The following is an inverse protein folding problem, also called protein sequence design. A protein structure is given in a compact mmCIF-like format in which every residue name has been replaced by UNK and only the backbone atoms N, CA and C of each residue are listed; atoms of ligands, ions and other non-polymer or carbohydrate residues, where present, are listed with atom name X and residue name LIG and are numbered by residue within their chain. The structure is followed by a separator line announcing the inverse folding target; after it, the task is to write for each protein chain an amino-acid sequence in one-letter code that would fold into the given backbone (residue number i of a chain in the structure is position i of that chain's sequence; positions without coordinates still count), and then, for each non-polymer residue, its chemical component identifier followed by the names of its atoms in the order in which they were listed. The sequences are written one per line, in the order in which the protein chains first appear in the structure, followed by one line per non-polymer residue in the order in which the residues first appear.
data_IF_415739797298
#
_entry.id   IF_415739797298
#
_cell.length_a   1.000
_cell.length_b   1.000
_cell.length_c   1.000
_cell.angle_alpha   90.00
_cell.angle_beta   90.00
_cell.angle_gamma   90.00
#
_symmetry.space_group_name_H-M   'P 1'
#
loop_
_entity.id
_entity.type
_entity.pdbx_description
1 polymer ?
#
# COMPACT_ATOMS: atom_id res chain seq x y z
N UNK A 1 -0.84 27.68 -11.15
CA UNK A 1 0.17 28.34 -10.67
C UNK A 1 1.52 28.07 -12.47
N UNK A 2 1.46 26.91 -13.00
CA UNK A 2 2.35 26.57 -13.75
C UNK A 2 1.97 26.44 -14.91
N UNK A 3 1.01 26.06 -15.11
CA UNK A 3 0.43 26.23 -16.57
C UNK A 3 -0.51 24.57 -17.02
N UNK A 4 -0.80 24.49 -18.30
CA UNK A 4 -0.73 23.61 -18.88
C UNK A 4 -0.24 22.55 -19.12
N UNK A 5 1.00 22.97 -19.32
CA UNK A 5 2.21 22.32 -20.15
C UNK A 5 3.10 21.61 -19.65
N UNK A 6 3.06 22.48 -18.31
CA UNK A 6 3.73 21.41 -16.82
C UNK A 6 3.91 20.20 -16.80
N UNK A 7 3.00 19.77 -16.63
CA UNK A 7 1.92 18.00 -16.22
C UNK A 7 1.20 17.81 -17.19
N UNK A 8 2.02 16.55 -18.14
CA UNK A 8 1.04 16.30 -19.28
C UNK A 8 0.82 14.94 -19.11
N UNK A 9 -0.80 14.35 -19.48
CA UNK A 9 -0.61 12.94 -19.92
C UNK A 9 -0.19 12.71 -20.85
N UNK A 10 0.71 10.99 -21.18
CA UNK A 10 1.16 10.75 -22.61
C UNK A 10 0.57 9.40 -22.61
N UNK A 11 -0.20 8.93 -23.22
CA UNK A 11 -0.88 7.70 -23.46
C UNK A 11 -1.10 7.50 -24.97
N UNK A 12 -1.61 6.29 -25.09
CA UNK A 12 -1.92 5.61 -26.77
C UNK A 12 -3.38 6.77 -27.47
N UNK A 13 -3.51 7.40 -26.71
CA UNK A 13 -4.99 8.56 -27.63
C UNK A 13 -4.82 9.83 -27.31
N UNK A 14 -3.32 10.20 -26.76
CA UNK A 14 -2.56 11.71 -27.27
C UNK A 14 -2.36 11.82 -28.61
N UNK A 15 -2.78 12.66 -29.52
CA UNK A 15 -1.75 13.17 -30.57
C UNK A 15 -0.33 13.53 -30.40
N UNK A 16 0.70 13.04 -31.19
CA UNK A 16 2.12 13.51 -30.33
C UNK A 16 3.07 13.15 -29.19
N UNK A 17 2.08 11.87 -28.87
CA UNK A 17 2.70 11.38 -27.43
C UNK A 17 4.18 11.43 -27.70
N UNK A 18 4.96 11.01 -28.98
CA UNK A 18 6.35 10.76 -28.96
C UNK A 18 7.15 12.12 -29.18
N UNK A 19 6.51 12.92 -29.43
CA UNK A 19 6.87 14.50 -29.44
C UNK A 19 7.03 14.80 -28.08
N UNK A 20 6.09 14.69 -27.04
CA UNK A 20 5.90 14.99 -25.69
C UNK A 20 7.26 14.12 -24.86
N UNK A 21 7.14 12.73 -25.32
CA UNK A 21 8.26 12.26 -24.56
C UNK A 21 9.31 12.64 -24.81
N UNK A 22 10.03 12.85 -26.16
CA UNK A 22 10.92 13.58 -26.78
C UNK A 22 11.30 14.89 -26.12
N UNK A 23 10.05 16.18 -25.77
CA UNK A 23 10.45 16.91 -25.33
C UNK A 23 10.98 17.12 -23.83
N UNK A 24 9.75 15.82 -22.90
CA UNK A 24 10.31 15.38 -21.23
C UNK A 24 11.87 15.26 -21.27
N UNK A 25 12.24 14.31 -22.22
CA UNK A 25 13.64 13.79 -22.33
C UNK A 25 14.53 15.28 -22.73
N UNK A 26 14.24 16.25 -22.94
CA UNK A 26 15.26 17.63 -22.62
C UNK A 26 15.17 18.15 -21.31
N UNK A 27 15.77 18.75 -20.71
CA UNK A 27 15.46 19.36 -19.18
C UNK A 27 15.19 21.15 -19.51
N UNK A 28 15.47 21.66 -20.34
CA UNK A 28 15.26 22.97 -20.53
C UNK A 28 13.59 23.05 -20.97
N UNK A 29 13.03 22.05 -21.62
CA UNK A 29 11.28 21.82 -22.26
C UNK A 29 10.79 20.93 -21.01
N UNK A 30 9.36 21.93 -21.79
CA UNK A 30 7.82 21.09 -21.05
C UNK A 30 8.09 19.22 -21.90
N UNK A 31 7.21 18.68 -20.95
CA UNK A 31 6.83 19.36 -19.50
C UNK A 31 7.79 18.75 -18.65
N UNK A 32 7.43 18.67 -17.23
CA UNK A 32 8.27 18.76 -16.21
C UNK A 32 8.07 17.42 -15.41
N UNK A 33 6.39 17.27 -15.66
CA UNK A 33 5.66 16.09 -15.12
C UNK A 33 4.97 15.12 -15.90
N UNK A 34 5.34 13.77 -16.04
CA UNK A 34 5.12 13.38 -17.62
C UNK A 34 3.90 12.38 -16.79
N UNK A 35 2.54 11.97 -16.92
CA UNK A 35 1.39 11.24 -16.70
C UNK A 35 1.44 9.93 -17.40
N UNK A 36 2.02 8.50 -17.21
CA UNK A 36 1.94 7.96 -18.46
C UNK A 36 1.05 6.71 -17.51
N UNK A 37 0.00 5.92 -18.71
CA UNK A 37 -0.34 4.68 -18.81
C UNK A 37 0.40 3.54 -19.79
N UNK A 38 1.35 3.27 -19.42
CA UNK A 38 2.11 2.12 -19.87
C UNK A 38 3.39 2.60 -21.13
N UNK A 39 2.97 3.77 -21.48
CA UNK A 39 3.96 4.31 -22.79
C UNK A 39 5.29 4.81 -21.94
N UNK A 40 5.30 5.12 -21.04
CA UNK A 40 6.27 5.34 -20.30
C UNK A 40 7.60 4.44 -19.60
N UNK A 41 6.80 2.85 -19.65
CA UNK A 41 7.21 1.74 -18.39
C UNK A 41 8.38 1.07 -18.96
N UNK A 42 9.14 1.14 -21.29
CA UNK A 42 9.70 0.69 -21.92
C UNK A 42 10.26 2.05 -22.69
N UNK A 43 11.44 1.47 -23.19
CA UNK A 43 11.65 2.14 -24.38
C UNK A 43 12.50 3.79 -24.25
N UNK A 44 12.34 4.46 -22.36
CA UNK A 44 12.28 6.14 -22.69
C UNK A 44 13.82 5.70 -21.86
N UNK A 45 15.04 6.92 -22.20
CA UNK A 45 15.55 7.44 -21.63
C UNK A 45 15.70 9.07 -20.96
N UNK A 46 15.94 8.96 -19.68
CA UNK A 46 16.07 10.38 -19.20
C UNK A 46 16.87 10.13 -18.17
N UNK A 47 17.89 10.67 -18.76
CA UNK A 47 19.25 10.28 -17.15
C UNK A 47 18.34 11.41 -16.11
N UNK A 48 17.90 12.05 -16.22
CA UNK A 48 17.33 13.14 -15.14
C UNK A 48 16.43 12.94 -14.50
N UNK A 49 15.53 12.03 -14.22
CA UNK A 49 14.18 11.71 -13.99
C UNK A 49 14.77 11.31 -12.16
N UNK A 50 14.20 12.60 -11.54
CA UNK A 50 14.68 12.58 -10.11
C UNK A 50 13.62 12.01 -8.90
N UNK A 51 12.47 11.68 -9.67
CA UNK A 51 11.21 11.57 -8.93
C UNK A 51 10.45 10.43 -9.81
N UNK A 52 9.88 9.12 -9.26
CA UNK A 52 9.08 8.36 -9.66
C UNK A 52 8.04 8.14 -8.81
N UNK A 53 6.79 8.27 -9.38
CA UNK A 53 5.14 8.06 -8.85
C UNK A 53 4.71 6.99 -9.02
N UNK A 54 4.36 5.91 -7.96
CA UNK A 54 3.59 4.83 -8.55
C UNK A 54 2.05 5.16 -8.20
N UNK A 55 1.40 5.95 -9.22
CA UNK A 55 -0.25 5.61 -9.06
C UNK A 55 -0.66 5.00 -9.10
N UNK A 56 -0.09 3.50 -9.35
CA UNK A 56 -1.05 2.17 -10.08
C UNK A 56 -0.31 0.97 -8.80
N UNK A 57 -1.51 -0.17 -9.08
CA UNK A 57 -0.62 -1.30 -8.35
C UNK A 57 -0.15 -1.58 -9.77
N UNK A 58 0.92 -2.40 -9.26
CA UNK A 58 2.20 -3.42 -10.35
C UNK A 58 2.10 -4.36 -9.92
N UNK A 59 1.40 -5.45 -10.70
CA UNK A 59 1.38 -6.76 -10.19
C UNK A 59 2.55 -7.45 -10.75
N UNK A 60 3.44 -7.26 -11.50
CA UNK A 60 4.53 -7.78 -12.11
C UNK A 60 6.11 -7.25 -11.75
N UNK A 61 6.80 -8.18 -11.19
CA UNK A 61 7.68 -8.31 -10.17
C UNK A 61 9.18 -6.97 -11.55
N UNK A 62 9.09 -7.87 -12.59
CA UNK A 62 9.95 -6.95 -14.05
C UNK A 62 9.20 -5.81 -14.14
N UNK A 63 7.93 -5.83 -14.52
CA UNK A 63 7.21 -4.77 -15.02
C UNK A 63 7.81 -3.37 -13.63
N UNK A 64 7.46 -3.81 -12.66
CA UNK A 64 8.34 -2.92 -11.40
C UNK A 64 9.73 -2.55 -11.13
N UNK A 65 10.30 -3.23 -11.17
CA UNK A 65 12.04 -2.88 -11.76
C UNK A 65 12.36 -2.41 -12.91
N UNK A 66 11.49 -2.91 -14.07
CA UNK A 66 11.86 -1.55 -15.04
C UNK A 66 11.63 -0.35 -14.59
N UNK A 67 10.19 -0.08 -13.88
CA UNK A 67 9.79 1.29 -13.82
C UNK A 67 10.72 1.90 -13.12
N UNK A 68 11.28 1.37 -12.20
CA UNK A 68 12.26 1.84 -11.54
C UNK A 68 13.76 2.03 -11.58
N UNK A 69 13.70 0.86 -12.41
CA UNK A 69 14.89 1.17 -13.44
C UNK A 69 15.36 2.84 -14.45
N UNK A 70 14.00 3.90 -14.67
CA UNK A 70 14.10 4.46 -14.82
C UNK A 70 15.06 5.73 -14.12
N UNK A 71 15.23 5.74 -13.01
CA UNK A 71 15.17 6.24 -12.15
C UNK A 71 16.77 6.42 -12.03
N UNK A 72 17.32 5.10 -12.40
CA UNK A 72 19.00 4.53 -11.70
C UNK A 72 19.88 5.25 -13.05
N UNK A 73 19.43 5.88 -13.94
CA UNK A 73 20.18 6.33 -14.85
C UNK A 73 21.82 7.53 -13.70
N UNK A 74 22.66 7.56 -14.56
CA UNK A 74 23.74 8.60 -13.84
C UNK A 74 23.42 9.80 -14.51
N UNK A 75 23.24 10.76 -13.87
CA UNK A 75 23.16 12.20 -15.03
C UNK A 75 24.54 13.46 -14.19
N UNK A 76 25.05 14.03 -15.00
CA UNK A 76 26.11 15.37 -14.74
C UNK A 76 25.29 16.22 -13.94
N UNK A 77 25.72 16.83 -13.09
CA UNK A 77 25.55 18.80 -12.43
C UNK A 77 24.06 18.59 -12.44
N UNK A 78 23.16 17.90 -12.01
CA UNK A 78 21.80 17.60 -12.09
C UNK A 78 21.59 18.20 -10.89
N UNK A 79 22.02 18.14 -9.79
CA UNK A 79 21.40 18.75 -8.22
C UNK A 79 22.13 20.22 -8.29
N UNK A 80 23.36 20.80 -9.09
CA UNK A 80 24.06 21.73 -9.26
C UNK A 80 25.17 21.84 -9.80
N UNK A 81 26.43 22.66 -10.37
CA UNK A 81 27.46 22.85 -10.58
C UNK A 81 28.20 21.86 -9.82
N UNK A 82 28.96 20.86 -10.65
CA UNK A 82 29.63 19.74 -9.98
C UNK A 82 28.90 18.87 -9.20
N UNK A 83 27.38 18.68 -8.92
CA UNK A 83 26.60 17.83 -8.45
C UNK A 83 26.23 16.94 -9.31
N UNK A 84 26.69 15.71 -9.73
CA UNK A 84 26.15 14.49 -9.87
C UNK A 84 25.10 14.41 -9.68
N UNK A 85 23.79 13.43 -10.31
CA UNK A 85 23.08 12.31 -9.13
C UNK A 85 23.31 11.18 -8.45
N UNK A 86 23.45 11.02 -7.44
CA UNK A 86 23.52 10.53 -6.35
C UNK A 86 22.26 9.55 -5.94
N UNK A 87 21.53 10.09 -5.97
CA UNK A 87 19.92 9.35 -6.08
C UNK A 87 18.94 9.70 -6.65
N UNK A 88 17.37 9.17 -7.08
CA UNK A 88 16.01 9.77 -6.63
C UNK A 88 15.58 9.11 -5.90
N UNK A 89 14.18 9.98 -5.95
CA UNK A 89 13.06 9.24 -4.72
C UNK A 89 11.84 8.61 -5.53
N UNK A 90 11.27 7.95 -4.75
CA UNK A 90 10.46 7.14 -5.50
C UNK A 90 9.40 7.01 -4.42
N UNK A 91 7.89 7.93 -5.06
CA UNK A 91 6.41 7.61 -3.99
C UNK A 91 5.85 6.67 -4.54
N UNK A 92 5.34 5.62 -3.44
CA UNK A 92 4.63 4.58 -3.84
C UNK A 92 3.21 5.09 -2.95
N UNK A 93 2.02 5.14 -3.81
CA UNK A 93 1.14 5.76 -2.94
C UNK A 93 0.00 4.11 -3.09
N UNK A 94 0.80 2.57 -3.86
CA UNK A 94 0.00 1.61 -3.72
C UNK A 94 0.36 0.64 -3.31
N UNK A 95 1.45 0.58 -2.54
CA UNK A 95 1.91 -0.45 -1.61
C UNK A 95 2.66 -1.14 -2.57
N UNK A 96 3.21 -1.03 -4.12
CA UNK A 96 4.33 -1.88 -4.47
C UNK A 96 5.90 -2.25 -4.11
N UNK A 97 6.24 -1.53 -3.31
CA UNK A 97 7.38 -1.74 -2.61
C UNK A 97 7.30 -2.43 -1.88
N UNK A 98 6.16 -2.66 -0.98
CA UNK A 98 5.59 -3.76 0.43
C UNK A 98 5.74 -5.14 -0.60
N UNK A 99 4.43 -4.53 -1.80
CA UNK A 99 3.94 -5.85 -2.42
C UNK A 99 5.49 -6.44 -2.87
N UNK A 100 6.46 -6.25 -3.70
CA UNK A 100 7.90 -6.65 -3.89
C UNK A 100 8.87 -7.09 -3.09
N UNK A 101 8.78 -6.55 -1.84
CA UNK A 101 10.11 -6.43 -1.13
C UNK A 101 9.76 -7.56 0.42
N UNK A 102 9.47 -8.48 0.17
CA UNK A 102 9.03 -9.80 0.61
C UNK A 102 10.68 -10.11 1.26
N UNK A 103 10.95 -9.74 2.12
CA UNK A 103 12.05 -10.01 3.22
C UNK A 103 12.00 -9.44 4.58
N UNK A 104 11.45 -10.09 5.62
CA UNK A 104 10.59 -9.42 6.63
C UNK A 104 12.10 -8.51 7.38
N UNK A 105 12.07 -7.58 7.21
CA UNK A 105 12.28 -6.73 8.41
C UNK A 105 12.33 -5.17 7.42
N UNK A 106 11.24 -4.85 6.94
CA UNK A 106 10.70 -3.38 7.18
C UNK A 106 10.20 -3.11 8.57
N UNK A 107 10.79 -2.04 9.40
CA UNK A 107 10.47 -1.78 10.11
C UNK A 107 8.71 -1.24 10.19
N UNK A 108 7.71 -1.39 10.86
CA UNK A 108 6.56 -0.97 10.58
C UNK A 108 7.10 0.57 10.83
N UNK A 109 6.46 1.18 10.15
CA UNK A 109 6.29 2.42 10.12
C UNK A 109 5.85 2.94 11.13
N UNK A 110 6.40 3.10 12.00
CA UNK A 110 5.42 3.80 13.77
C UNK A 110 4.80 4.71 13.28
N UNK A 111 3.64 4.42 13.25
CA UNK A 111 2.32 4.82 12.74
C UNK A 111 2.20 6.44 13.75
N UNK A 112 2.79 7.63 12.77
CA UNK A 112 3.43 8.97 13.36
C UNK A 112 1.90 9.93 13.51
N UNK A 113 1.39 9.83 14.92
CA UNK A 113 -0.25 10.08 15.26
C UNK A 113 -0.36 11.82 14.60
N UNK A 114 -0.98 12.17 13.72
CA UNK A 114 -1.70 13.66 13.26
C UNK A 114 -1.42 14.64 14.05
N UNK A 115 -1.27 16.10 14.18
CA UNK A 115 -1.70 16.67 14.74
C UNK A 115 -3.44 16.77 15.25
N UNK A 116 -4.05 16.37 14.51
CA UNK A 116 -5.64 16.08 14.30
C UNK A 116 -6.23 15.14 15.32
N UNK A 117 -5.13 14.15 15.09
CA UNK A 117 -5.50 13.02 15.72
C UNK A 117 -4.97 13.28 17.35
N UNK A 118 -3.67 13.66 17.48
CA UNK A 118 -3.43 13.77 19.25
C UNK A 118 -4.58 14.83 20.02
N UNK A 119 -4.80 16.19 19.04
CA UNK A 119 -5.97 17.09 19.72
C UNK A 119 -7.05 16.48 19.93
N UNK A 120 -7.56 15.37 19.10
CA UNK A 120 -9.07 14.76 19.26
C UNK A 120 -8.57 13.81 20.40
N UNK A 121 -7.66 13.22 20.82
CA UNK A 121 -7.44 12.01 21.84
C UNK A 121 -7.36 13.16 23.17
N UNK A 122 -6.48 14.61 23.06
CA UNK A 122 -6.87 15.18 24.38
C UNK A 122 -8.06 15.58 24.98
N UNK A 123 -8.59 16.01 24.15
CA UNK A 123 -9.92 16.64 23.96
C UNK A 123 -11.32 15.22 24.46
N UNK A 124 -10.51 14.11 24.36
CA UNK A 124 -11.59 12.68 24.74
C UNK A 124 -11.59 12.51 25.87
N UNK A 125 -9.97 12.68 26.37
CA UNK A 125 -9.37 12.17 27.72
C UNK A 125 -9.63 13.41 28.51
N UNK A 126 -9.85 14.55 28.46
CA UNK A 126 -10.35 15.85 29.16
C UNK A 126 -11.81 15.52 29.18
N UNK A 127 -12.67 15.50 28.50
CA UNK A 127 -14.23 15.29 28.58
C UNK A 127 -14.34 14.09 29.44
N UNK A 128 -13.69 13.23 29.21
CA UNK A 128 -13.73 11.93 30.26
C UNK A 128 -13.64 12.26 31.25
N UNK A 129 -12.67 12.56 31.67
CA UNK A 129 -12.56 12.92 33.01
C UNK A 129 -13.01 14.02 33.73
N UNK A 130 -13.49 15.35 33.09
CA UNK A 130 -14.46 15.94 33.31
C UNK A 130 -15.95 15.53 33.70
N UNK A 131 -16.40 14.33 33.52
CA UNK A 131 -17.47 13.72 33.61
C UNK A 131 -17.60 13.58 35.18
N UNK A 132 -16.17 13.44 35.98
CA UNK A 132 -16.22 13.50 37.33
C UNK A 132 -17.03 13.71 38.27
N UNK A 133 -17.48 13.65 39.27
CA UNK A 133 -18.85 14.29 39.99
C UNK A 133 -18.00 15.73 40.54
N UNK A 134 -16.89 15.51 41.07
CA UNK A 134 -15.85 16.27 42.15
C UNK A 134 -15.89 17.83 40.72
N UNK A 135 -16.00 17.34 39.46
CA UNK A 135 -15.89 18.67 38.25
C UNK A 135 -17.01 19.10 38.05
N UNK A 136 -18.06 18.29 38.14
CA UNK A 136 -19.28 18.58 37.70
C UNK A 136 -20.37 19.74 38.84
N UNK A 137 -19.44 19.92 39.74
CA UNK A 137 -19.96 20.78 40.98
C UNK A 137 -19.20 22.47 40.47
N UNK A 138 -18.11 21.94 39.80
CA UNK A 138 -17.99 23.62 39.30
C UNK A 138 -18.12 23.80 37.96
N UNK A 139 -18.99 25.17 38.01
CA UNK A 139 -19.59 25.73 36.88
C UNK A 139 -18.53 25.80 35.88
N UNK A 140 -17.56 26.01 35.53
CA UNK A 140 -16.75 26.05 34.62
C UNK A 140 -15.99 25.19 33.93
N UNK A 141 -15.87 23.75 35.12
CA UNK A 141 -15.36 22.69 34.62
C UNK A 141 -16.41 21.86 33.77
N UNK A 142 -17.92 21.90 34.32
CA UNK A 142 -18.58 21.41 33.60
C UNK A 142 -19.18 22.35 32.01
N UNK A 143 -18.91 23.71 31.92
CA UNK A 143 -18.98 24.33 30.49
C UNK A 143 -17.82 23.61 29.78
N UNK A 144 -16.61 23.47 30.25
CA UNK A 144 -15.75 23.24 29.48
C UNK A 144 -16.00 21.93 28.91
N UNK A 145 -16.45 20.53 29.76
CA UNK A 145 -16.58 19.60 29.46
C UNK A 145 -17.68 19.66 28.16
N UNK A 146 -19.37 19.93 28.49
CA UNK A 146 -20.16 20.25 27.38
C UNK A 146 -19.52 20.70 26.46
N UNK A 147 -19.08 21.94 26.25
CA UNK A 147 -17.93 22.56 24.80
C UNK A 147 -16.87 21.61 24.45
N UNK A 148 -16.51 20.99 25.03
CA UNK A 148 -15.64 19.73 24.20
C UNK A 148 -16.09 18.29 23.68
N UNK A 149 -17.80 18.38 24.04
CA UNK A 149 -18.30 16.75 23.49
C UNK A 149 -19.04 17.76 22.60
N UNK A 150 -19.28 18.69 22.52
CA UNK A 150 -19.99 19.75 21.22
C UNK A 150 -19.09 19.47 20.07
N UNK A 151 -17.83 19.95 20.34
CA UNK A 151 -16.87 20.05 19.52
C UNK A 151 -16.43 18.63 18.83
N UNK A 152 -16.01 17.11 19.47
CA UNK A 152 -16.10 15.93 19.18
C UNK A 152 -17.27 15.54 18.69
N UNK A 153 -18.30 15.74 19.03
CA UNK A 153 -19.85 15.61 18.13
C UNK A 153 -19.64 16.09 16.73
N UNK A 154 -19.66 17.50 16.69
CA UNK A 154 -19.40 17.61 15.09
C UNK A 154 -18.47 17.25 14.99
N UNK A 155 -17.18 16.83 15.24
CA UNK A 155 -16.13 16.37 14.47
C UNK A 155 -16.31 14.85 13.68
N UNK A 156 -16.95 14.05 14.58
CA UNK A 156 -17.82 12.78 14.18
C UNK A 156 -18.69 12.90 13.12
N UNK A 157 -19.79 13.80 13.48
CA UNK A 157 -20.62 14.18 12.26
C UNK A 157 -20.13 14.46 11.17
N UNK A 158 -19.14 15.09 10.95
CA UNK A 158 -18.84 15.60 9.62
C UNK A 158 -18.45 14.39 8.41
N UNK A 159 -17.76 13.33 9.55
CA UNK A 159 -17.52 12.08 8.54
C UNK A 159 -18.55 11.25 8.09
N UNK A 160 -17.81 11.05 6.35
CA UNK A 160 -18.89 10.76 5.40
C UNK A 160 -18.78 9.28 5.27
N UNK A 161 -19.83 8.68 5.60
CA UNK A 161 -19.84 6.98 5.10
C UNK A 161 -19.59 6.74 3.99
N UNK A 162 -19.50 7.10 3.08
CA UNK A 162 -19.10 6.78 1.52
C UNK A 162 -17.90 6.67 1.89
N UNK A 163 -17.00 7.12 2.54
CA UNK A 163 -15.23 7.01 2.74
C UNK A 163 -14.97 5.85 3.18
N UNK A 164 -14.07 4.47 2.62
CA UNK A 164 -13.42 3.03 2.43
C UNK A 164 -13.19 3.12 4.14
N UNK A 165 -12.94 4.12 4.44
CA UNK A 165 -12.00 4.16 5.78
C UNK A 165 -12.72 4.02 7.61
N UNK A 166 -14.00 4.84 6.78
CA UNK A 166 -15.42 5.17 7.52
C UNK A 166 -15.91 3.89 7.83
N UNK A 167 -15.81 3.04 6.75
CA UNK A 167 -16.89 2.83 7.04
C UNK A 167 -16.39 1.24 7.51
N UNK A 168 -15.16 0.91 7.05
CA UNK A 168 -14.36 0.10 8.20
C UNK A 168 -14.41 0.59 9.69
N UNK A 169 -14.79 1.97 9.95
CA UNK A 169 -15.16 2.19 11.55
C UNK A 169 -16.24 2.42 11.84
N UNK A 170 -17.55 1.66 10.63
CA UNK A 170 -18.69 2.24 10.89
C UNK A 170 -19.48 2.14 12.10
N UNK A 171 -19.42 1.17 13.05
CA UNK A 171 -20.28 1.19 14.02
C UNK A 171 -20.16 2.04 15.13
N UNK A 172 -19.03 2.48 15.47
CA UNK A 172 -18.22 3.04 16.65
C UNK A 172 -18.90 4.62 15.70
N UNK A 173 -18.68 4.85 14.81
CA UNK A 173 -18.71 6.22 13.91
C UNK A 173 -20.83 6.25 14.23
N UNK A 174 -21.65 5.50 14.16
CA UNK A 174 -22.60 5.37 13.73
C UNK A 174 -23.51 5.76 15.21
N UNK A 175 -22.85 5.07 16.24
CA UNK A 175 -23.03 5.29 17.65
C UNK A 175 -22.32 6.56 18.08
N UNK A 176 -21.85 7.39 17.36
CA UNK A 176 -20.85 8.47 18.24
C UNK A 176 -21.74 9.94 17.00
N UNK A 177 -22.09 9.56 16.18
CA UNK A 177 -22.98 10.52 15.16
C UNK A 177 -24.15 11.37 16.33
N UNK A 178 -24.89 10.18 17.04
CA UNK A 178 -25.73 10.36 18.09
C UNK A 178 -25.89 11.35 19.06
N UNK A 179 -26.08 12.75 19.52
CA UNK A 179 -25.87 13.20 21.03
C UNK A 179 -26.19 12.63 21.84
N UNK A 180 -27.08 11.81 22.12
CA UNK A 180 -27.32 11.15 23.39
C UNK A 180 -26.35 10.01 23.87
N UNK A 181 -25.50 9.47 23.07
CA UNK A 181 -24.32 8.77 22.98
C UNK A 181 -23.18 9.73 23.51
N UNK A 182 -23.22 10.80 23.51
CA UNK A 182 -22.22 12.10 23.83
C UNK A 182 -22.28 12.47 25.95
N UNK A 183 -23.76 11.91 25.96
CA UNK A 183 -24.08 12.28 27.66
C UNK A 183 -23.48 12.00 28.68
N UNK A 184 -22.99 10.80 28.09
CA UNK A 184 -21.86 9.76 28.87
C UNK A 184 -20.61 9.05 28.19
N UNK A 185 -19.52 8.79 28.43
CA UNK A 185 -18.24 8.66 27.37
C UNK A 185 -17.65 7.46 28.98
N UNK A 186 -17.54 5.73 28.49
CA UNK A 186 -16.86 5.24 28.94
C UNK A 186 -15.29 5.50 28.94
N UNK A 187 -14.90 4.72 29.77
CA UNK A 187 -13.10 4.33 29.40
C UNK A 187 -12.87 3.57 28.18
N UNK A 188 -13.80 2.86 27.62
CA UNK A 188 -13.48 1.76 26.83
C UNK A 188 -13.86 2.74 25.27
N UNK A 189 -15.48 3.68 25.64
CA UNK A 189 -16.08 4.77 24.84
C UNK A 189 -14.79 5.38 24.49
N UNK A 190 -13.89 6.14 25.21
CA UNK A 190 -12.80 6.55 25.18
C UNK A 190 -11.16 6.02 24.52
N UNK A 191 -11.31 4.85 24.47
CA UNK A 191 -9.83 4.53 23.31
C UNK A 191 -10.64 3.82 22.39
N UNK A 192 -11.88 3.64 21.97
CA UNK A 192 -12.47 3.49 20.68
C UNK A 192 -12.93 4.68 19.67
N UNK A 193 -12.67 5.41 20.43
CA UNK A 193 -12.80 7.04 19.90
C UNK A 193 -11.39 7.40 19.18
N UNK A 194 -10.07 7.04 20.34
CA UNK A 194 -8.78 7.10 19.50
C UNK A 194 -8.29 6.38 18.89
N UNK A 195 -8.22 5.29 18.72
CA UNK A 195 -8.10 4.26 17.70
C UNK A 195 -8.97 3.97 16.76
N UNK A 196 -10.29 4.34 16.56
CA UNK A 196 -10.89 3.88 15.54
C UNK A 196 -11.60 5.11 14.82
N UNK A 197 -11.56 6.29 15.35
CA UNK A 197 -12.32 7.32 14.76
C UNK A 197 -11.29 8.47 15.10
N UNK A 198 -10.45 8.79 15.69
CA UNK A 198 -9.18 9.57 15.50
C UNK A 198 -8.32 9.66 14.54
N UNK A 199 -8.19 8.85 13.24
CA UNK A 199 -7.18 8.09 12.61
C UNK A 199 -7.93 8.56 11.43
N UNK A 200 -9.68 8.75 11.15
CA UNK A 200 -10.06 8.52 10.20
C UNK A 200 -10.52 10.59 10.07
N UNK A 201 -9.94 11.16 11.00
CA UNK A 201 -10.57 12.65 10.81
C UNK A 201 -9.70 13.56 9.75
N UNK A 202 -10.79 14.35 8.89
CA UNK A 202 -10.23 15.37 8.27
C UNK A 202 -9.32 16.05 8.47
N UNK A 203 -8.14 15.90 8.21
CA UNK A 203 -6.91 16.32 8.34
C UNK A 203 -6.97 18.08 7.25
N UNK A 204 -6.66 18.99 8.36
CA UNK A 204 -6.65 20.71 8.23
C UNK A 204 -5.44 21.00 7.74
N UNK A 205 -5.28 21.97 6.27
CA UNK A 205 -3.48 22.04 6.08
C UNK A 205 -3.75 23.17 6.43
N UNK A 206 -4.90 24.01 6.84
CA UNK A 206 -4.29 25.54 6.68
C UNK A 206 -3.87 26.07 8.20
N UNK A 207 -3.83 25.26 9.40
CA UNK A 207 -3.53 26.32 10.62
C UNK A 207 -2.10 25.18 11.32
N UNK A 208 -1.35 25.01 11.11
CA UNK A 208 -0.40 24.10 11.93
C UNK A 208 -0.33 24.34 13.57
N UNK A 209 -0.27 25.97 13.44
CA UNK A 209 0.58 26.80 14.52
C UNK A 209 -0.55 26.84 15.62
N UNK A 210 -1.61 26.80 15.42
CA UNK A 210 -2.52 27.06 16.29
C UNK A 210 -2.50 25.94 17.72
N UNK A 211 -3.02 24.99 16.66
CA UNK A 211 -3.37 23.40 16.77
C UNK A 211 -2.21 22.97 17.34
N UNK A 212 -0.64 23.26 17.05
CA UNK A 212 0.27 22.92 18.00
C UNK A 212 0.18 23.50 18.97
N UNK A 213 -0.45 24.84 19.61
CA UNK A 213 -0.28 25.87 20.50
C UNK A 213 -1.86 24.77 21.66
N UNK A 214 -2.59 24.70 20.85
CA UNK A 214 -4.45 24.38 21.97
C UNK A 214 -3.24 22.76 22.13
N UNK A 215 -2.73 21.68 21.37
CA UNK A 215 -2.29 20.46 22.09
C UNK A 215 -1.55 20.81 23.39
N UNK A 216 -0.27 22.03 23.30
CA UNK A 216 0.33 22.23 24.31
C UNK A 216 -0.77 22.93 25.14
N UNK A 217 -1.33 23.42 25.79
CA UNK A 217 -2.56 23.82 26.71
C UNK A 217 -3.44 23.04 26.68
N UNK A 218 -4.13 21.75 26.36
CA UNK A 218 -4.46 21.00 26.23
C UNK A 218 -4.16 19.94 27.17
N UNK A 219 -2.71 19.67 27.01
CA UNK A 219 -2.26 18.57 27.98
C UNK A 219 -1.36 19.19 29.42
N UNK A 220 -1.74 20.81 29.54
CA UNK A 220 -1.76 21.31 30.47
C UNK A 220 -2.89 21.30 31.68
N UNK A 221 -3.73 21.27 30.51
CA UNK A 221 -5.26 21.45 31.62
C UNK A 221 -5.63 19.87 31.80
N UNK A 222 -5.23 18.53 30.93
CA UNK A 222 -5.31 17.32 31.32
C UNK A 222 -4.36 17.29 32.46
N UNK A 223 -2.80 17.81 32.78
CA UNK A 223 -2.23 17.60 34.02
C UNK A 223 -2.76 18.17 35.07
N UNK A 224 -3.76 18.65 35.04
CA UNK A 224 -3.94 18.99 36.32
C UNK A 224 -5.40 18.21 36.78
N UNK A 225 -6.30 18.05 35.87
CA UNK A 225 -7.52 17.30 36.41
C UNK A 225 -7.07 15.11 36.34
N UNK A 226 -6.45 14.98 36.16
CA UNK A 226 -5.17 13.89 35.85
C UNK A 226 -3.68 13.45 36.51
N UNK A 227 -3.73 12.74 37.60
CA UNK A 227 -2.37 12.92 38.26
C UNK A 227 -1.18 12.27 37.15
N UNK A 228 -1.73 11.54 35.72
CA UNK A 228 -1.23 10.53 35.71
C UNK A 228 -0.12 11.42 34.92
N UNK A 229 -0.65 12.32 34.28
CA UNK A 229 -0.41 13.34 33.00
C UNK A 229 0.66 14.79 33.39
N UNK A 230 2.03 14.16 32.98
CA UNK A 230 2.95 15.40 33.65
C UNK A 230 2.77 16.36 32.26
N UNK A 231 2.41 17.67 32.78
CA UNK A 231 2.29 19.24 31.88
C UNK A 231 3.78 19.88 31.97
N UNK A 232 4.87 19.41 32.62
CA UNK A 232 5.74 20.14 32.76
C UNK A 232 6.53 21.14 31.44
N UNK A 233 6.63 19.60 30.88
CA UNK A 233 7.25 19.61 29.45
C UNK A 233 6.50 21.23 28.62
N UNK A 234 5.06 20.70 28.43
CA UNK A 234 3.76 21.87 27.86
C UNK A 234 3.87 22.91 28.72
N UNK A 235 4.37 23.54 30.02
CA UNK A 235 4.45 24.54 30.29
C UNK A 235 5.42 25.22 30.16
N UNK A 236 6.44 24.75 30.38
CA UNK A 236 7.84 25.12 30.08
C UNK A 236 7.94 26.01 28.07
N UNK A 237 7.28 24.44 27.38
CA UNK A 237 7.23 25.35 25.88
C UNK A 237 6.08 26.46 25.78
N UNK A 238 5.04 26.78 26.22
CA UNK A 238 4.09 27.67 26.49
C UNK A 238 4.43 28.58 26.88
N UNK A 239 5.80 28.70 28.00
CA UNK A 239 6.48 29.82 28.12
C UNK A 239 7.90 30.37 27.34
N UNK A 240 8.01 29.30 26.24
CA UNK A 240 8.80 30.07 25.38
C UNK A 240 8.24 30.06 24.01
N UNK A 241 6.91 30.29 23.96
CA UNK A 241 6.13 30.80 22.61
C UNK A 241 6.16 32.17 23.10
N UNK A 242 5.60 32.13 24.66
CA UNK A 242 5.08 33.28 25.30
C UNK A 242 6.27 34.53 25.20
N UNK A 243 7.54 34.23 25.77
CA UNK A 243 8.67 34.65 25.73
C UNK A 243 9.15 35.16 23.76
N UNK A 244 9.05 34.39 22.78
CA UNK A 244 9.10 34.36 21.86
C UNK A 244 7.72 35.91 21.02
N UNK A 245 7.14 35.72 21.44
CA UNK A 245 6.35 36.91 21.47
C UNK A 245 6.39 38.13 21.70
N UNK A 246 6.53 37.95 23.16
CA UNK A 246 7.51 39.51 24.01
C UNK A 246 8.45 40.20 22.67
N UNK A 247 9.02 39.29 22.01
CA UNK A 247 10.17 40.04 21.09
C UNK A 247 9.32 40.97 19.89
N UNK A 248 7.90 39.85 19.32
CA UNK A 248 7.67 40.81 18.75
C UNK A 248 6.29 41.60 18.91
N UNK A 249 6.98 42.13 20.31
CA UNK A 249 5.89 43.36 20.88
C UNK A 249 5.56 44.75 19.57
N UNK A 250 6.29 45.05 18.44
CA UNK A 250 5.94 45.45 17.61
C UNK A 250 4.40 45.56 16.46
N UNK A 251 4.13 44.33 16.69
CA UNK A 251 2.95 43.93 16.03
C UNK A 251 1.73 43.95 16.83
N UNK A 252 0.73 44.97 16.14
CA UNK A 252 -0.25 45.52 16.83
C UNK A 252 -1.12 44.90 17.76
N UNK A 253 -1.47 43.66 17.26
CA UNK A 253 -2.12 42.46 18.04
C UNK A 253 -1.42 41.57 19.31
N UNK A 254 0.16 41.73 18.60
CA UNK A 254 0.89 40.99 20.13
C UNK A 254 1.01 42.38 20.92
N UNK A 255 1.05 43.38 20.66
CA UNK A 255 0.92 44.63 21.39
C UNK A 255 -0.16 44.60 22.60
N UNK A 256 -1.14 44.96 22.00
CA UNK A 256 -2.92 44.25 22.32
C UNK A 256 -2.25 43.63 23.67
N UNK A 257 -1.98 42.36 23.39
CA UNK A 257 -1.75 41.47 24.59
C UNK A 257 -0.79 41.27 25.33
N UNK A 258 0.30 41.99 24.98
CA UNK A 258 1.25 42.16 25.45
C UNK A 258 1.43 41.67 27.25
N UNK A 259 0.21 42.03 28.12
CA UNK A 259 0.16 41.88 29.58
C UNK A 259 0.11 41.02 29.75
N UNK A 260 -1.07 39.93 28.99
CA UNK A 260 -1.26 38.43 29.46
C UNK A 260 0.25 37.55 28.79
N UNK A 261 0.84 38.10 27.74
CA UNK A 261 1.95 37.46 27.56
C UNK A 261 3.47 37.86 28.42
N UNK A 262 3.61 38.49 29.14
CA UNK A 262 3.96 38.64 29.95
C UNK A 262 4.17 38.24 31.23
N UNK A 263 2.43 37.78 32.00
CA UNK A 263 2.67 36.69 32.71
C UNK A 263 2.82 35.12 32.58
N UNK A 264 2.48 34.98 31.28
CA UNK A 264 2.79 33.65 30.69
C UNK A 264 4.13 33.19 30.23
N UNK A 265 4.81 33.81 29.87
CA UNK A 265 6.65 34.00 30.08
C UNK A 265 6.98 33.81 30.86
N UNK A 266 6.47 34.09 32.55
CA UNK A 266 7.10 33.84 33.92
C UNK A 266 6.33 32.44 34.52
N UNK A 267 7.90 31.39 34.23
CA UNK A 267 7.39 29.96 34.68
C UNK A 267 6.69 30.04 35.97
N UNK A 268 6.85 31.46 37.22
CA UNK A 268 6.02 31.28 38.54
C UNK A 268 5.18 31.10 38.19
N UNK A 269 4.23 32.04 37.16
CA UNK A 269 2.83 32.05 37.22
C UNK A 269 2.30 30.78 36.39
N UNK A 270 2.53 29.75 36.28
CA UNK A 270 2.02 29.01 35.37
C UNK A 270 1.91 27.94 36.23
N UNK A 271 2.88 27.68 37.93
CA UNK A 271 2.61 26.57 39.22
C UNK A 271 1.17 26.36 39.27
N UNK A 272 0.21 27.19 39.55
CA UNK A 272 -0.88 27.29 40.24
C UNK A 272 -2.16 27.98 39.64
N UNK A 273 -1.63 27.31 38.90
CA UNK A 273 -2.78 27.46 37.01
C UNK A 273 -4.17 27.42 37.30
N UNK A 274 -5.47 27.93 37.17
CA UNK A 274 -6.44 27.09 36.76
C UNK A 274 -6.96 26.68 35.40
N UNK A 275 -8.02 26.16 35.71
CA UNK A 275 -8.47 25.29 34.01
C UNK A 275 -9.10 26.69 33.99
N UNK A 276 -10.21 27.33 34.02
CA UNK A 276 -10.21 28.77 33.68
C UNK A 276 -9.29 29.62 32.76
N UNK A 277 -8.22 29.58 33.62
CA UNK A 277 -7.13 30.89 32.96
C UNK A 277 -6.21 30.10 31.91
N UNK A 278 -6.30 28.86 31.82
CA UNK A 278 -5.32 28.03 30.65
C UNK A 278 -6.72 27.94 29.47
N UNK A 279 -7.56 27.86 29.78
CA UNK A 279 -8.75 27.96 28.64
C UNK A 279 -8.79 29.58 27.95
N UNK A 280 -8.99 30.57 28.60
CA UNK A 280 -8.70 31.76 28.52
C UNK A 280 -7.24 32.60 27.81
N UNK A 281 -6.20 31.76 28.38
CA UNK A 281 -4.90 31.69 27.65
C UNK A 281 -5.01 31.01 26.19
N UNK A 282 -5.51 30.00 26.12
CA UNK A 282 -5.22 29.12 25.07
C UNK A 282 -6.33 30.39 23.82
N UNK A 283 -7.58 30.75 24.29
CA UNK A 283 -8.15 31.52 23.13
C UNK A 283 -7.65 33.05 22.74
N UNK A 284 -6.98 33.44 23.86
CA UNK A 284 -6.33 34.84 23.82
C UNK A 284 -5.31 35.07 22.94
N UNK A 285 -4.03 34.25 23.22
CA UNK A 285 -3.06 33.78 22.28
C UNK A 285 -2.56 32.64 21.18
N UNK A 286 -4.35 31.95 21.06
CA UNK A 286 -3.49 31.09 19.50
C UNK A 286 -3.45 31.32 18.26
N UNK A 287 -4.13 32.53 18.25
CA UNK A 287 -4.14 33.43 16.87
C UNK A 287 -2.72 33.91 17.12
N UNK A 288 -1.97 34.65 17.90
CA UNK A 288 -0.51 35.26 17.98
C UNK A 288 0.20 34.20 17.54
N UNK A 289 0.55 32.80 18.06
CA UNK A 289 1.12 32.04 17.50
C UNK A 289 1.73 31.85 16.28
N UNK A 290 0.69 32.35 15.40
CA UNK A 290 1.21 32.23 14.14
C UNK A 290 2.39 33.33 13.59
N UNK A 291 2.41 34.44 14.53
CA UNK A 291 3.68 35.65 14.27
C UNK A 291 4.87 35.10 14.60
N UNK A 292 4.85 34.03 15.57
CA UNK A 292 6.45 33.57 16.03
C UNK A 292 7.02 32.33 14.61
N UNK A 293 5.98 31.59 13.96
CA UNK A 293 6.32 30.85 12.65
C UNK A 293 5.65 31.31 11.32
N UNK A 294 5.19 33.16 11.51
CA UNK A 294 5.31 33.63 10.10
C UNK A 294 7.02 33.61 9.60
N UNK A 295 8.05 33.71 10.98
CA UNK A 295 9.17 34.41 10.65
C UNK A 295 10.50 33.12 10.63
N UNK A 296 10.18 32.19 11.26
CA UNK A 296 10.55 30.73 11.04
C UNK A 296 10.16 29.89 10.12
N UNK A 297 9.93 30.39 8.75
CA UNK A 297 10.41 30.47 7.63
C UNK A 297 11.80 30.40 7.29
N UNK A 298 12.70 29.69 8.49
CA UNK A 298 14.76 29.93 8.22
C UNK A 298 14.50 28.89 7.13
N UNK A 299 14.41 29.34 5.94
CA UNK A 299 14.93 28.06 5.07
C UNK A 299 16.60 27.83 5.41
N UNK A 300 16.35 26.71 6.34
CA UNK A 300 17.19 26.17 6.87
C UNK A 300 17.59 24.70 5.67
N UNK A 301 18.79 25.26 4.70
CA UNK A 301 19.07 24.46 3.65
C UNK A 301 19.64 23.05 4.56
N UNK A 302 18.89 22.36 5.45
CA UNK A 302 19.30 21.01 6.05
C UNK A 302 19.97 20.48 5.20
N UNK A 303 21.47 20.81 5.35
CA UNK A 303 22.49 19.87 4.72
C UNK A 303 22.74 18.68 6.41
N UNK A 304 21.44 17.85 6.55
CA UNK A 304 22.00 17.22 7.55
C UNK A 304 22.42 15.85 6.33
N UNK A 305 23.42 15.60 6.80
CA UNK A 305 24.07 14.39 6.22
C UNK A 305 23.12 13.57 7.49
N UNK A 306 22.71 12.81 6.89
CA UNK A 306 21.91 11.85 7.24
C UNK A 306 22.87 11.26 8.28
N UNK A 307 22.52 10.41 9.46
CA UNK A 307 23.49 9.84 10.28
C UNK A 307 22.96 8.50 9.42
N UNK A 308 23.44 8.48 8.60
CA UNK A 308 23.30 7.33 7.95
C UNK A 308 23.99 6.15 9.07
N UNK A 309 23.35 5.58 10.00
CA UNK A 309 24.04 4.38 10.03
C UNK A 309 24.44 3.39 9.11
N UNK A 310 25.06 3.37 8.41
CA UNK A 310 25.53 2.50 7.71
C UNK A 310 25.46 0.70 8.58
N UNK A 311 23.75 0.38 8.13
CA UNK A 311 23.89 -1.12 8.10
C UNK A 311 24.29 -2.17 7.87
N UNK A 312 25.57 -1.78 6.77
CA UNK A 312 26.21 -2.40 5.68
C UNK A 312 25.81 -1.33 4.58
N UNK A 313 26.75 -1.46 3.56
CA UNK A 313 26.14 -1.95 2.01
C UNK A 313 24.96 -3.12 2.43
N UNK A 314 23.71 -2.81 2.05
CA UNK A 314 22.93 -3.64 1.58
C UNK A 314 23.64 -4.33 0.38
N UNK A 315 23.68 -5.43 0.33
CA UNK A 315 24.12 -6.04 -0.49
C UNK A 315 22.65 -6.21 -1.21
N UNK A 316 22.82 -5.31 -2.53
CA UNK A 316 21.35 -5.17 -3.56
C UNK A 316 20.18 -6.24 -3.07
N UNK A 317 19.48 -6.75 -3.00
CA UNK A 317 18.89 -8.04 -2.71
C UNK A 317 19.06 -9.01 -3.70
N UNK A 318 19.99 -9.35 -2.96
CA UNK A 318 20.11 -10.85 -4.12
C UNK A 318 18.92 -11.41 -4.75
N UNK A 319 18.77 -11.26 -5.95
CA UNK A 319 17.32 -11.57 -6.55
C UNK A 319 16.83 -12.87 -6.29
N UNK A 320 16.56 -13.39 -5.31
CA UNK A 320 15.75 -14.56 -5.87
C UNK A 320 14.11 -14.26 -6.14
N UNK A 321 14.20 -14.12 -6.71
CA UNK A 321 12.88 -14.11 -8.08
C UNK A 321 12.72 -15.92 -7.44
N UNK A 322 11.14 -15.78 -6.96
CA UNK A 322 10.85 -17.06 -6.87
C UNK A 322 11.11 -17.90 -8.16
N UNK A 323 10.93 -18.96 -8.35
CA UNK A 323 11.41 -20.08 -8.99
C UNK A 323 10.08 -19.98 -10.44
N UNK A 324 8.93 -20.08 -9.60
CA UNK A 324 7.97 -19.43 -10.47
C UNK A 324 7.60 -18.30 -11.38
N UNK A 325 7.95 -17.46 -11.13
CA UNK A 325 8.08 -16.08 -11.60
C UNK A 325 9.29 -15.59 -12.98
N UNK A 326 10.65 -16.54 -12.01
CA UNK A 326 11.54 -16.54 -13.37
C UNK A 326 11.17 -17.88 -14.75
N UNK A 327 10.44 -18.34 -14.06
CA UNK A 327 9.72 -19.73 -15.13
C UNK A 327 8.53 -18.64 -16.28
N UNK A 328 7.77 -17.88 -15.59
CA UNK A 328 6.40 -17.06 -16.22
C UNK A 328 7.14 -15.76 -17.07
N UNK A 329 8.24 -15.54 -16.62
CA UNK A 329 8.56 -14.36 -17.17
C UNK A 329 9.26 -14.89 -18.61
N UNK A 330 10.09 -15.57 -18.80
CA UNK A 330 10.71 -16.42 -19.41
C UNK A 330 9.44 -16.87 -20.72
N UNK A 331 8.60 -17.50 -20.03
CA UNK A 331 7.44 -17.93 -21.40
C UNK A 331 6.70 -17.35 -21.84
N UNK A 332 6.86 -16.18 -21.10
CA UNK A 332 6.27 -14.65 -21.59
C UNK A 332 6.86 -14.33 -23.02
N UNK A 333 8.03 -14.15 -22.85
CA UNK A 333 9.39 -13.75 -23.81
C UNK A 333 9.42 -14.58 -25.03
N UNK A 334 9.58 -15.81 -24.37
CA UNK A 334 9.26 -17.77 -25.57
C UNK A 334 8.48 -18.09 -26.02
N UNK A 335 7.07 -17.31 -26.04
CA UNK A 335 6.18 -18.56 -26.70
C UNK A 335 6.07 -19.07 -27.84
N UNK A 336 7.45 -18.76 -28.53
CA UNK A 336 7.42 -18.87 -30.30
C UNK A 336 8.07 -20.29 -30.30
N UNK A 337 8.82 -20.80 -29.39
CA UNK A 337 9.46 -22.28 -29.18
C UNK A 337 8.50 -22.80 -29.40
N UNK A 338 9.23 -23.98 -30.94
CA UNK A 338 8.71 -25.24 -30.96
C UNK A 338 8.27 -26.10 -30.01
N UNK A 339 9.50 -26.54 -28.77
CA UNK A 339 8.57 -27.37 -27.80
C UNK A 339 7.24 -26.47 -27.39
N UNK A 340 6.84 -25.70 -26.78
CA UNK A 340 6.06 -24.97 -25.96
C UNK A 340 4.79 -25.05 -27.28
N UNK A 341 5.27 -25.05 -28.33
CA UNK A 341 4.22 -24.69 -29.09
C UNK A 341 3.48 -26.34 -29.21
N UNK A 342 4.05 -27.20 -29.56
CA UNK A 342 3.85 -28.81 -29.53
C UNK A 342 3.07 -29.11 -28.04
N UNK A 343 3.75 -28.44 -26.96
CA UNK A 343 3.45 -28.66 -25.68
C UNK A 343 1.60 -28.20 -25.18
N UNK A 344 1.39 -27.23 -26.23
CA UNK A 344 0.17 -26.22 -25.83
C UNK A 344 -0.82 -27.22 -26.91
N UNK A 345 -0.51 -27.18 -27.80
CA UNK A 345 -1.27 -27.93 -28.98
C UNK A 345 -1.41 -29.51 -28.67
N UNK A 346 -1.39 -30.18 -28.08
CA UNK A 346 -1.33 -31.32 -27.86
C UNK A 346 -0.40 -32.78 -28.33
N UNK A 347 0.67 -32.03 -28.73
CA UNK A 347 1.77 -32.96 -29.70
C UNK A 347 2.76 -33.85 -28.79
N UNK A 348 3.47 -35.19 -29.26
CA UNK A 348 4.14 -36.04 -28.76
C UNK A 348 5.35 -34.90 -28.33
N UNK A 349 6.16 -35.24 -27.34
CA UNK A 349 7.12 -34.80 -27.12
C UNK A 349 8.13 -35.84 -27.49
N UNK A 350 9.53 -35.27 -27.92
CA UNK A 350 10.30 -35.55 -28.23
C UNK A 350 11.31 -36.08 -27.25
N UNK A 351 12.05 -37.05 -27.28
CA UNK A 351 13.32 -37.12 -25.90
C UNK A 351 13.92 -35.51 -26.28
N UNK A 352 14.26 -35.15 -27.13
CA UNK A 352 15.42 -33.60 -27.49
C UNK A 352 14.46 -32.74 -26.85
N UNK A 353 13.28 -32.81 -26.97
CA UNK A 353 12.03 -31.62 -26.69
C UNK A 353 12.40 -31.31 -24.80
N UNK A 354 12.18 -32.76 -24.36
CA UNK A 354 12.42 -33.05 -22.74
C UNK A 354 13.77 -32.56 -22.39
N UNK A 355 14.99 -32.86 -22.99
CA UNK A 355 16.03 -32.62 -22.68
C UNK A 355 16.33 -30.90 -22.63
N UNK A 356 15.37 -30.58 -23.77
CA UNK A 356 15.39 -28.90 -24.01
C UNK A 356 14.77 -28.40 -22.51
N UNK A 357 13.59 -28.51 -22.46
CA UNK A 357 12.38 -28.35 -21.34
C UNK A 357 13.30 -28.34 -19.75
N UNK A 358 14.48 -29.91 -19.71
CA UNK A 358 15.21 -29.67 -18.70
C UNK A 358 15.87 -28.57 -18.39
N UNK A 359 16.90 -28.45 -19.64
CA UNK A 359 17.88 -27.33 -19.72
C UNK A 359 17.09 -26.20 -19.50
N UNK A 360 16.80 -25.47 -20.08
CA UNK A 360 15.71 -24.51 -19.70
C UNK A 360 15.68 -24.68 -17.93
N UNK A 361 14.62 -25.06 -17.66
CA UNK A 361 14.40 -24.92 -15.99
C UNK A 361 15.44 -25.40 -15.14
N UNK A 362 16.44 -26.20 -15.52
CA UNK A 362 17.36 -26.58 -14.32
C UNK A 362 18.65 -25.87 -14.77
N UNK A 363 18.91 -25.63 -15.74
CA UNK A 363 20.63 -24.18 -16.21
C UNK A 363 20.11 -22.80 -15.86
N UNK A 364 19.00 -22.33 -17.28
CA UNK A 364 18.89 -21.12 -17.91
C UNK A 364 18.15 -21.01 -16.92
N UNK A 365 16.87 -21.06 -16.39
CA UNK A 365 16.21 -20.35 -15.13
C UNK A 365 16.11 -20.21 -13.79
N UNK A 366 17.29 -21.52 -13.13
CA UNK A 366 17.51 -22.33 -11.98
C UNK A 366 17.96 -23.49 -12.04
N UNK A 367 18.14 -24.08 -10.65
CA UNK A 367 19.26 -25.25 -10.66
C UNK A 367 18.05 -26.89 -10.16
N UNK A 368 18.65 -28.08 -10.72
CA UNK A 368 17.60 -29.08 -10.27
C UNK A 368 16.56 -28.81 -8.98
N UNK A 369 17.75 -28.59 -7.99
CA UNK A 369 17.18 -28.46 -6.82
C UNK A 369 16.18 -27.58 -6.16
N UNK A 370 16.35 -25.95 -6.68
CA UNK A 370 15.43 -25.24 -6.41
C UNK A 370 13.65 -25.46 -7.28
N UNK A 371 13.87 -26.41 -8.54
CA UNK A 371 12.89 -26.91 -9.12
C UNK A 371 11.96 -28.31 -8.35
N UNK A 372 13.16 -28.85 -7.57
CA UNK A 372 12.39 -29.92 -7.08
C UNK A 372 11.92 -29.55 -5.66
N UNK A 373 12.58 -28.22 -5.02
CA UNK A 373 12.32 -27.51 -3.55
C UNK A 373 10.47 -27.22 -3.77
N UNK A 374 10.37 -26.65 -5.30
CA UNK A 374 9.42 -25.98 -5.58
C UNK A 374 7.78 -27.19 -5.75
N UNK A 375 8.28 -27.94 -6.61
CA UNK A 375 7.23 -28.86 -6.54
C UNK A 375 6.84 -30.04 -5.27
N UNK A 376 8.11 -29.63 -4.54
CA UNK A 376 7.52 -30.54 -3.29
C UNK A 376 6.85 -29.98 -2.49
N UNK A 377 6.64 -27.77 -2.68
CA UNK A 377 5.66 -27.53 -2.02
C UNK A 377 4.47 -27.07 -2.38
N UNK A 378 4.51 -27.60 -3.49
CA UNK A 378 2.98 -26.96 -4.26
C UNK A 378 1.75 -28.29 -4.26
N UNK A 379 2.45 -29.13 -3.46
CA UNK A 379 1.66 -30.39 -3.85
C UNK A 379 0.90 -31.14 -5.05
N UNK A 380 1.77 -30.90 -6.14
CA UNK A 380 1.72 -31.26 -7.94
C UNK A 380 1.82 -32.81 -7.61
N UNK A 381 0.69 -33.51 -8.64
CA UNK A 381 0.58 -34.78 -8.35
C UNK A 381 1.25 -35.42 -9.19
N UNK A 382 1.65 -34.45 -10.13
CA UNK A 382 2.11 -35.07 -11.42
C UNK A 382 4.03 -34.74 -11.25
N UNK A 383 4.49 -35.47 -10.57
CA UNK A 383 5.69 -35.91 -10.16
C UNK A 383 6.97 -34.96 -10.57
N UNK A 384 8.17 -35.81 -11.07
CA UNK A 384 9.24 -35.01 -11.43
C UNK A 384 9.07 -34.00 -12.80
N UNK A 385 8.15 -34.34 -13.43
CA UNK A 385 7.89 -34.10 -15.19
C UNK A 385 8.02 -32.38 -14.65
N UNK A 386 9.28 -32.09 -15.72
CA UNK A 386 9.10 -30.78 -16.23
C UNK A 386 8.32 -29.94 -17.12
N UNK A 387 7.68 -31.37 -18.13
CA UNK A 387 6.46 -30.85 -18.93
C UNK A 387 5.31 -30.36 -18.51
N UNK A 388 5.45 -31.60 -17.56
CA UNK A 388 3.64 -31.54 -16.92
C UNK A 388 3.60 -29.65 -16.03
N UNK A 389 4.95 -29.50 -15.03
CA UNK A 389 5.18 -27.83 -14.93
C UNK A 389 4.66 -26.98 -15.84
N UNK A 390 5.76 -27.13 -16.60
CA UNK A 390 5.15 -25.79 -17.51
C UNK A 390 4.00 -25.92 -18.42
N UNK A 391 3.29 -27.14 -18.49
CA UNK A 391 2.27 -27.12 -18.98
C UNK A 391 0.76 -26.89 -18.13
N UNK A 392 0.98 -26.46 -16.75
CA UNK A 392 0.62 -26.13 -15.75
C UNK A 392 0.38 -24.36 -15.57
N UNK A 393 1.79 -24.21 -16.07
CA UNK A 393 1.15 -22.79 -16.63
C UNK A 393 0.98 -22.26 -17.70
N UNK A 394 0.96 -23.31 -19.08
CA UNK A 394 0.93 -22.31 -20.39
C UNK A 394 -1.05 -23.03 -20.56
N UNK A 395 -1.09 -23.94 -19.92
CA UNK A 395 -2.04 -24.55 -20.25
C UNK A 395 -2.57 -25.31 -21.53
N UNK A 396 -3.59 -25.53 -21.74
CA UNK A 396 -3.50 -26.69 -23.28
C UNK A 396 -4.65 -26.11 -24.15
N UNK A 397 -4.48 -25.89 -25.71
CA UNK A 397 -5.38 -25.96 -26.28
C UNK A 397 -7.06 -26.80 -26.74
N UNK A 398 -8.09 -26.10 -25.46
CA UNK A 398 -9.21 -26.44 -25.20
C UNK A 398 -10.08 -26.88 -26.96
N UNK A 399 -10.04 -26.60 -28.06
CA UNK A 399 -10.25 -26.85 -29.01
C UNK A 399 -10.00 -28.12 -30.04
N UNK A 400 -8.21 -28.13 -29.84
CA UNK A 400 -7.69 -29.63 -29.97
C UNK A 400 -7.59 -30.76 -29.12
N UNK A 401 -7.69 -30.41 -27.82
CA UNK A 401 -8.08 -30.94 -26.86
C UNK A 401 -9.70 -31.84 -26.94
N UNK A 402 -10.99 -31.53 -27.06
CA UNK A 402 -12.08 -31.44 -28.05
C UNK A 402 -11.95 -32.36 -29.05
N UNK A 403 -11.18 -32.03 -30.43
CA UNK A 403 -11.10 -33.04 -30.76
C UNK A 403 -10.46 -34.20 -31.07
N UNK A 404 -9.25 -33.65 -30.07
CA UNK A 404 -8.57 -35.49 -29.90
C UNK A 404 -9.11 -36.55 -29.21
N UNK A 405 -10.28 -35.54 -27.93
CA UNK A 405 -11.63 -36.60 -27.82
C UNK A 405 -12.21 -37.44 -28.71
N UNK A 406 -12.97 -36.74 -29.34
CA UNK A 406 -13.52 -37.28 -30.53
C UNK A 406 -12.85 -38.39 -31.60
N UNK A 407 -11.82 -37.72 -31.46
CA UNK A 407 -11.13 -39.42 -32.02
C UNK A 407 -11.17 -40.43 -31.66
N UNK A 408 -11.47 -40.84 -30.77
CA UNK A 408 -11.14 -41.44 -30.01
C UNK A 408 -13.09 -42.23 -28.97
N UNK A 409 -13.76 -40.97 -30.06
CA UNK A 409 -15.61 -41.66 -29.70
C UNK A 409 -15.88 -42.47 -31.23
N UNK A 410 -16.02 -43.52 -31.34
CA UNK A 410 -16.74 -44.26 -32.55
C UNK A 410 -18.07 -43.26 -33.04
N UNK A 411 -17.69 -42.46 -33.75
CA UNK A 411 -19.13 -41.68 -34.72
C UNK A 411 -20.63 -41.39 -34.08
N UNK A 412 -19.84 -40.93 -32.73
CA UNK A 412 -21.48 -40.50 -31.92
C UNK A 412 -20.52 -38.81 -31.44
N UNK A 413 -22.00 -37.99 -31.15
CA UNK A 413 -21.79 -36.58 -30.70
C UNK A 413 -22.08 -37.19 -29.37
N UNK A 414 -21.10 -36.19 -28.13
CA UNK A 414 -21.19 -36.41 -27.44
C UNK A 414 -22.53 -35.75 -26.39
N UNK A 415 -22.87 -36.07 -25.25
CA UNK A 415 -24.27 -35.62 -24.20
C UNK A 415 -23.51 -34.83 -23.39
N UNK A 416 -24.31 -33.56 -23.32
CA UNK A 416 -23.98 -32.82 -22.13
C UNK A 416 -23.55 -33.21 -20.98
N UNK A 417 -23.52 -34.31 -20.41
CA UNK A 417 -22.75 -34.44 -19.40
C UNK A 417 -21.38 -35.36 -19.29
N UNK A 418 -21.31 -35.67 -20.63
CA UNK A 418 -20.11 -36.11 -20.98
C UNK A 418 -18.92 -35.00 -21.60
N UNK A 419 -19.66 -33.80 -22.16
CA UNK A 419 -18.71 -32.95 -22.20
C UNK A 419 -18.33 -32.08 -21.21
N UNK A 420 -19.47 -31.82 -20.39
CA UNK A 420 -19.04 -31.71 -18.54
C UNK A 420 -17.80 -32.19 -18.09
N UNK A 421 -18.13 -33.33 -17.90
CA UNK A 421 -16.82 -34.11 -17.93
C UNK A 421 -15.73 -34.14 -18.38
N UNK A 422 -15.37 -33.43 -19.41
CA UNK A 422 -14.20 -33.47 -20.57
C UNK A 422 -13.70 -32.24 -20.23
N UNK A 423 -14.16 -31.08 -19.73
CA UNK A 423 -14.45 -29.85 -19.34
C UNK A 423 -13.59 -29.74 -17.84
N UNK A 424 -14.05 -31.06 -16.85
CA UNK A 424 -12.95 -30.79 -15.68
C UNK A 424 -12.11 -31.90 -15.95
N UNK A 425 -12.02 -32.48 -16.67
CA UNK A 425 -10.37 -32.95 -17.48
C UNK A 425 -9.30 -32.24 -17.64
N UNK A 426 -9.67 -31.00 -18.73
CA UNK A 426 -9.41 -30.22 -19.53
C UNK A 426 -8.72 -29.44 -18.15
N UNK A 427 -9.83 -29.03 -17.13
CA UNK A 427 -9.60 -27.65 -16.29
C UNK A 427 -8.24 -28.60 -15.53
N UNK A 428 -8.57 -29.67 -14.66
CA UNK A 428 -7.82 -30.32 -14.31
C UNK A 428 -6.54 -30.00 -14.43
N UNK A 429 -6.34 -30.63 -15.82
CA UNK A 429 -4.56 -30.71 -16.76
C UNK A 429 -4.44 -29.41 -16.98
N UNK A 430 -4.75 -28.18 -17.05
CA UNK A 430 -4.50 -26.89 -17.09
C UNK A 430 -3.97 -26.40 -15.23
N UNK A 431 -4.51 -26.64 -14.54
CA UNK A 431 -4.39 -26.78 -13.41
C UNK A 431 -3.38 -27.55 -12.79
N UNK A 432 -2.89 -28.81 -13.07
CA UNK A 432 -1.65 -29.52 -12.37
C UNK A 432 -1.09 -29.59 -13.32
N UNK A 433 -1.18 -29.36 -14.46
CA UNK A 433 -0.25 -29.72 -15.56
C UNK A 433 -0.19 -31.46 -16.36
N UNK A 434 -0.98 -32.11 -15.12
CA UNK A 434 -1.15 -33.65 -15.96
C UNK A 434 -2.36 -34.34 -15.30
N UNK A 435 -2.53 -35.25 -15.95
CA UNK A 435 -3.44 -36.30 -15.18
C UNK A 435 -3.11 -37.60 -15.79
N UNK A 436 -3.09 -38.97 -14.56
CA UNK A 436 -3.47 -40.03 -15.09
C UNK A 436 -4.57 -41.13 -14.79
N UNK A 437 -4.24 -41.70 -15.52
CA UNK A 437 -5.57 -43.00 -15.15
C UNK A 437 -5.39 -43.00 -12.88
N UNK A 438 -5.35 -43.14 -12.47
CA UNK A 438 -5.05 -43.22 -11.20
C UNK A 438 -5.35 -41.98 -10.52
N UNK A 439 -5.22 -40.78 -11.09
CA UNK A 439 -5.98 -39.77 -10.87
C UNK A 439 -7.36 -39.51 -10.74
N UNK A 440 -7.63 -40.10 -11.18
CA UNK A 440 -9.29 -40.45 -12.07
C UNK A 440 -9.69 -41.55 -10.95
N UNK A 441 -9.50 -42.56 -10.31
CA UNK A 441 -9.72 -43.24 -9.87
C UNK A 441 -9.47 -42.40 -8.02
N UNK A 442 -8.26 -41.72 -7.51
CA UNK A 442 -8.29 -41.31 -6.02
C UNK A 442 -8.18 -39.96 -6.24
N UNK A 443 -9.06 -39.44 -7.06
CA UNK A 443 -8.81 -37.54 -6.62
C UNK A 443 -9.72 -37.19 -6.82
N UNK A 444 -10.57 -36.31 -6.20
CA UNK A 444 -11.79 -35.62 -6.28
C UNK A 444 -11.22 -34.13 -7.57
N UNK A 445 -12.22 -34.11 -8.51
CA UNK A 445 -13.74 -34.21 -8.57
C UNK A 445 -14.14 -35.85 -9.10
N UNK A 446 -13.23 -36.47 -9.40
CA UNK A 446 -13.10 -37.79 -10.12
C UNK A 446 -13.29 -38.74 -9.67
N UNK A 447 -12.76 -39.12 -8.17
CA UNK A 447 -13.12 -40.86 -7.37
C UNK A 447 -14.52 -41.01 -6.92
N UNK A 448 -15.18 -40.06 -7.27
CA UNK A 448 -16.69 -40.26 -7.02
C UNK A 448 -17.67 -39.82 -8.24
N UNK A 449 -17.26 -40.53 -9.59
CA UNK A 449 -18.31 -39.85 -10.57
C UNK A 449 -18.79 -41.02 -10.95
N UNK A 450 -19.53 -41.26 -11.65
CA UNK A 450 -19.91 -42.69 -12.37
C UNK A 450 -20.05 -42.51 -13.48
N UNK A 451 -18.96 -43.40 -13.86
CA UNK A 451 -17.90 -43.39 -15.36
C UNK A 451 -18.96 -44.54 -16.25
N UNK A 452 -19.54 -45.66 -15.45
CA UNK A 452 -20.01 -46.74 -16.16
C UNK A 452 -21.22 -46.47 -16.26
N UNK A 453 -21.77 -45.50 -15.39
CA UNK A 453 -23.50 -45.05 -15.53
C UNK A 453 -23.43 -44.04 -16.70
N UNK A 454 -22.13 -43.29 -16.60
CA UNK A 454 -22.55 -41.83 -17.90
C UNK A 454 -21.81 -42.14 -18.93
N UNK A 455 -21.17 -42.52 -19.29
CA UNK A 455 -19.74 -43.08 -20.62
C UNK A 455 -20.66 -44.55 -21.03
N UNK A 456 -20.73 -45.49 -20.11
CA UNK A 456 -21.17 -47.27 -20.84
C UNK A 456 -19.87 -47.71 -21.01
N UNK A 457 -20.74 -47.85 -22.81
CA UNK A 457 -19.56 -48.63 -23.31
C UNK A 457 -17.98 -48.02 -24.03
N UNK A 458 -18.69 -46.33 -24.01
CA UNK A 458 -17.08 -45.41 -24.11
C UNK A 458 -16.38 -44.84 -23.07
N UNK A 459 -16.65 -45.40 -21.98
CA UNK A 459 -15.65 -45.29 -21.13
C UNK A 459 -13.97 -45.41 -21.27
N UNK A 460 -14.12 -46.51 -22.19
CA UNK A 460 -12.64 -47.04 -22.63
C UNK A 460 -11.48 -45.64 -23.49
N UNK A 461 -12.96 -44.72 -23.84
CA UNK A 461 -12.28 -43.75 -24.68
C UNK A 461 -12.08 -42.66 -23.64
N UNK A 462 -12.13 -42.63 -22.65
CA UNK A 462 -11.79 -41.47 -21.81
C UNK A 462 -10.59 -42.26 -21.12
N UNK A 463 -10.41 -43.34 -20.76
CA UNK A 463 -9.09 -43.59 -20.04
C UNK A 463 -8.10 -43.55 -21.48
N UNK A 464 -8.28 -44.39 -22.38
CA UNK A 464 -7.26 -43.50 -24.14
C UNK A 464 -7.06 -42.09 -24.11
N UNK A 465 -8.03 -41.05 -23.76
CA UNK A 465 -8.02 -40.14 -23.39
C UNK A 465 -7.04 -39.38 -22.58
N UNK A 466 -7.33 -39.70 -21.58
CA UNK A 466 -6.49 -39.62 -20.17
C UNK A 466 -4.43 -39.96 -20.76
N UNK A 467 -4.96 -41.48 -21.28
CA UNK A 467 -3.37 -41.73 -21.16
C UNK A 467 -2.99 -40.87 -22.52
N UNK A 468 -3.68 -40.82 -23.28
CA UNK A 468 -3.19 -39.50 -24.48
C UNK A 468 -2.68 -38.59 -23.70
N UNK A 469 -2.93 -38.08 -23.21
CA UNK A 469 -2.67 -36.61 -22.35
C UNK A 469 -1.37 -36.39 -21.32
N UNK A 470 -1.17 -37.92 -20.78
CA UNK A 470 -0.02 -37.78 -20.33
C UNK A 470 0.82 -38.41 -21.07
N UNK A 471 0.92 -39.25 -22.02
CA UNK A 471 1.74 -39.74 -23.05
C UNK A 471 2.54 -38.59 -23.81
N UNK A 472 1.84 -37.33 -24.47
CA UNK A 472 2.22 -36.51 -24.66
C UNK A 472 3.00 -35.57 -24.33
N UNK A 473 3.09 -35.72 -22.93
CA UNK A 473 3.97 -34.80 -22.01
C UNK A 473 5.53 -35.94 -21.70
N UNK A 474 5.33 -37.28 -22.08
CA UNK A 474 6.51 -38.45 -21.98
C UNK A 474 6.97 -39.02 -23.04
N UNK A 475 8.10 -38.66 -23.25
CA UNK A 475 9.31 -39.07 -24.37
C UNK A 475 9.70 -40.72 -24.28
#
# INVERSE_FOLDING_TARGET
EYGSDFCVLIDNQVTYAQNLIDNFSVPAKMPQIAVSVDMLDTGIDVPEILNLVFFKKVKSKIKFWQMVGRGTRKCEDVFGEGIDKQFFFIFDWCGNIEYFSQTPNGSDPVPTQSLTERLFDLRVDLAAVLQHATYQTDEFAKNLHDELKDILWHQVKELNFESISVRKSGEIVDKFQKKENWTYISSIDAIDLKEKVAPILVRHLADNAALRFDILVLNIQLSLVDEEVKGTKSKNKVCQIAQSLQEKASIPQVAAKLPLINEVADPANMKNITLERLEFIRNEMRDLVQFIFAEKGKKFTLNIGDIVEDDGTAVGPQLTVSYRQRVMDWLKNNRDLPVLKKLFSLEQLTHADIIQLETICWRDLGTKEEYQAYVRGCKMLCGDIVAAFIRSIIGIDREKASQRYADFLTDTALNPDQEEYLKTIISYVCENGDITSNDLINVEPFSGYDWLGVFGPKAQGVGKFVGYLHNVIVA
#
